data_IF_231595258023
#
_entry.id   IF_231595258023
#
_cell.length_a   1.000
_cell.length_b   1.000
_cell.length_c   1.000
_cell.angle_alpha   90.00
_cell.angle_beta   90.00
_cell.angle_gamma   90.00
#
_symmetry.space_group_name_H-M   'P 1'
#
loop_
_entity.id
_entity.type
_entity.pdbx_description
1 polymer ?
#
# COMPACT_ATOMS: atom_id res chain seq x y z
N UNK A 1 40.08 -8.30 14.21
CA UNK A 1 39.45 -8.77 13.28
C UNK A 1 38.13 -8.43 13.49
N UNK A 2 37.09 -7.23 12.81
CA UNK A 2 35.84 -7.02 13.04
C UNK A 2 34.57 -7.77 11.93
N UNK A 3 34.50 -8.77 12.93
CA UNK A 3 33.03 -9.38 12.05
C UNK A 3 32.16 -8.45 11.48
N UNK A 4 32.35 -8.44 10.43
CA UNK A 4 30.91 -7.52 9.69
C UNK A 4 29.88 -8.86 9.80
N UNK A 5 28.43 -8.06 10.53
CA UNK A 5 27.88 -8.80 10.57
C UNK A 5 26.61 -8.72 9.26
N UNK A 6 26.02 -10.30 8.94
CA UNK A 6 25.43 -10.01 7.33
C UNK A 6 24.37 -9.18 7.36
N UNK A 7 24.26 -7.84 6.65
CA UNK A 7 23.45 -7.22 6.48
C UNK A 7 21.87 -8.12 5.83
N UNK A 8 20.76 -7.88 6.62
CA UNK A 8 19.99 -8.92 6.14
C UNK A 8 19.06 -8.08 5.29
N UNK A 9 19.10 -8.80 3.75
CA UNK A 9 18.88 -8.30 2.52
C UNK A 9 17.16 -7.34 2.81
N UNK A 10 17.50 -6.10 2.60
CA UNK A 10 16.14 -5.48 2.33
C UNK A 10 15.50 -5.77 1.62
N UNK A 11 14.66 -6.24 1.62
CA UNK A 11 13.70 -6.57 0.48
C UNK A 11 12.37 -6.09 0.63
N UNK A 12 11.82 -5.31 -1.02
CA UNK A 12 10.30 -4.45 -1.05
C UNK A 12 9.31 -5.59 -0.71
N UNK A 13 8.49 -5.20 -0.83
CA UNK A 13 7.23 -5.80 0.05
C UNK A 13 6.09 -4.96 -1.32
N UNK A 14 5.48 -5.70 -1.93
CA UNK A 14 4.34 -5.19 -2.64
C UNK A 14 3.57 -6.16 -2.45
N UNK A 15 2.37 -5.28 -2.22
CA UNK A 15 0.68 -5.65 -1.91
C UNK A 15 0.09 -5.72 -3.38
N UNK A 16 -0.84 -6.32 -3.92
CA UNK A 16 -1.63 -6.43 -5.25
C UNK A 16 -2.89 -6.53 -5.09
N UNK A 17 -3.66 -5.92 -4.93
CA UNK A 17 -4.86 -6.70 -5.27
C UNK A 17 -6.38 -5.19 -5.71
N UNK A 18 -7.10 -5.80 -6.65
CA UNK A 18 -8.57 -5.73 -6.84
C UNK A 18 -9.67 -5.41 -6.12
N UNK A 19 -9.43 -4.45 -5.65
CA UNK A 19 -10.77 -3.60 -4.88
C UNK A 19 -12.30 -3.75 -5.68
N UNK A 20 -12.30 -4.22 -6.93
CA UNK A 20 -13.73 -3.74 -7.15
C UNK A 20 -14.51 -2.79 -7.28
N UNK A 21 -13.88 -1.59 -7.21
CA UNK A 21 -14.80 -0.10 -6.71
C UNK A 21 -15.32 -0.11 -5.12
N UNK A 22 -14.96 -1.17 -4.63
CA UNK A 22 -15.24 -0.91 -2.96
C UNK A 22 -14.46 0.47 -2.34
N UNK A 23 -15.33 1.25 -1.97
CA UNK A 23 -14.74 2.39 -0.32
C UNK A 23 -14.35 1.45 0.75
N UNK A 24 -15.31 0.71 0.63
CA UNK A 24 -15.43 -0.01 2.11
C UNK A 24 -13.82 -1.01 1.92
N UNK A 25 -13.50 -1.63 1.27
CA UNK A 25 -12.37 -2.37 0.82
C UNK A 25 -11.12 -1.59 0.56
N UNK A 26 -11.28 -0.10 0.33
CA UNK A 26 -9.94 0.36 -0.01
C UNK A 26 -9.59 1.49 1.20
N UNK A 27 -10.95 1.86 2.43
CA UNK A 27 -10.73 1.97 3.65
C UNK A 27 -9.96 1.31 4.38
N UNK A 28 -10.50 -0.13 4.82
CA UNK A 28 -10.21 -1.14 5.06
C UNK A 28 -8.76 -1.34 4.85
N UNK A 29 -8.24 -1.59 3.45
CA UNK A 29 -6.87 -1.91 2.90
C UNK A 29 -5.57 -0.70 3.31
N UNK A 30 -5.90 0.38 3.21
CA UNK A 30 -5.67 1.52 3.56
C UNK A 30 -5.44 1.86 5.25
N UNK A 31 -6.00 1.92 6.10
CA UNK A 31 -6.42 2.13 7.55
C UNK A 31 -5.76 0.63 8.23
N UNK A 32 -5.92 -0.37 7.73
CA UNK A 32 -5.91 -1.52 8.65
C UNK A 32 -4.41 -1.63 8.77
N UNK A 33 -4.06 -2.40 9.62
CA UNK A 33 -2.80 -2.74 10.61
C UNK A 33 -1.34 -3.86 9.39
N UNK A 34 -2.17 -4.09 8.30
CA UNK A 34 -1.49 -5.03 7.31
C UNK A 34 -0.96 -3.52 6.65
N UNK A 35 -1.26 -2.59 5.71
CA UNK A 35 -0.94 -1.55 4.85
C UNK A 35 0.43 -0.90 5.37
N UNK A 36 1.22 -0.55 6.84
CA UNK A 36 2.33 -0.38 7.16
C UNK A 36 3.42 -1.97 7.14
N UNK A 37 2.78 -2.92 6.78
CA UNK A 37 4.06 -3.70 6.50
C UNK A 37 4.14 -3.95 4.90
N UNK A 38 3.86 -3.04 3.91
CA UNK A 38 3.85 -3.14 2.25
C UNK A 38 4.54 -1.61 2.01
N UNK A 39 5.40 -1.51 1.50
CA UNK A 39 5.96 -0.42 0.84
C UNK A 39 5.76 0.24 -0.03
N UNK A 40 4.94 -0.51 -1.41
CA UNK A 40 4.07 -0.63 -2.37
C UNK A 40 2.83 -0.98 -2.13
N UNK A 41 1.54 -0.57 -2.67
CA UNK A 41 -0.08 -0.63 -2.57
C UNK A 41 -0.20 -0.79 -3.95
N UNK A 42 -0.21 -1.93 -5.27
CA UNK A 42 -0.75 -2.01 -6.63
C UNK A 42 -2.21 -2.21 -6.10
N UNK A 43 -2.90 -1.02 -6.64
CA UNK A 43 -4.36 -1.28 -6.55
C UNK A 43 -5.22 -1.30 -7.45
N UNK A 44 -5.91 -2.55 -8.33
CA UNK A 44 -6.63 -2.42 -9.28
C UNK A 44 -8.25 -1.93 -9.23
N UNK A 45 -8.94 -1.16 -9.92
CA UNK A 45 -10.14 -0.96 -9.83
C UNK A 45 -10.06 -0.22 -8.40
N UNK A 46 -9.90 1.06 -8.01
CA UNK A 46 -9.77 1.94 -6.83
C UNK A 46 -11.29 2.13 -6.90
N UNK A 47 -11.65 2.71 -5.73
CA UNK A 47 -13.01 3.82 -5.64
C UNK A 47 -12.66 4.83 -5.93
N UNK A 48 -13.38 5.13 -7.06
CA UNK A 48 -13.63 6.68 -7.55
C UNK A 48 -14.26 7.42 -6.89
N UNK A 49 -14.32 8.25 -6.36
CA UNK A 49 -15.79 8.76 -5.52
C UNK A 49 -16.20 9.98 -6.78
N UNK A 50 -17.68 10.76 -6.25
CA UNK A 50 -18.50 11.57 -7.41
C UNK A 50 -17.51 12.94 -7.71
N UNK A 51 -16.35 12.84 -7.12
CA UNK A 51 -15.34 14.10 -7.49
C UNK A 51 -14.35 13.88 -8.57
N UNK A 52 -14.14 12.71 -9.30
CA UNK A 52 -13.28 11.86 -10.41
C UNK A 52 -12.10 11.13 -9.08
N UNK A 53 -11.97 11.50 -7.83
CA UNK A 53 -10.89 11.55 -6.72
C UNK A 53 -10.80 9.85 -6.28
N UNK A 54 -8.98 9.33 -6.14
CA UNK A 54 -9.21 8.08 -5.10
C UNK A 54 -8.69 8.25 -4.40
N UNK A 55 -8.81 7.84 -2.96
CA UNK A 55 -8.40 7.81 -1.86
C UNK A 55 -6.98 7.43 -1.00
N UNK A 56 -6.36 8.20 -0.35
CA UNK A 56 -5.01 8.01 0.20
C UNK A 56 -4.91 8.41 1.28
N UNK A 57 -4.12 7.67 2.21
CA UNK A 57 -3.71 8.31 3.66
C UNK A 57 -2.62 9.15 3.53
N UNK A 58 -1.94 9.62 4.48
CA UNK A 58 -0.59 10.43 4.93
C UNK A 58 0.38 9.38 4.78
N UNK A 59 0.37 8.36 4.91
CA UNK A 59 1.60 7.48 4.77
C UNK A 59 1.55 7.10 3.46
N UNK A 60 0.84 7.07 2.41
CA UNK A 60 0.62 6.56 1.14
C UNK A 60 0.86 7.75 0.44
N UNK A 61 1.32 8.22 -0.57
CA UNK A 61 1.52 8.61 -1.69
C UNK A 61 0.77 8.21 -3.05
N UNK A 62 -0.27 8.66 -3.29
CA UNK A 62 -0.82 7.90 -4.43
C UNK A 62 -0.56 8.52 -5.72
N UNK A 63 0.00 8.17 -7.20
CA UNK A 63 0.59 8.14 -8.10
C UNK A 63 -0.05 7.35 -9.37
N UNK A 64 -0.03 7.62 -10.35
CA UNK A 64 -0.98 7.41 -11.63
C UNK A 64 0.00 7.74 -13.14
#
# INVERSE_FOLDING_TARGET
MSEQQPETPQLLRIWQQNLNGSDRAQYSLLNGPGASQWDILAIQEPHINGLMNTSSTGSFRAVY
#
